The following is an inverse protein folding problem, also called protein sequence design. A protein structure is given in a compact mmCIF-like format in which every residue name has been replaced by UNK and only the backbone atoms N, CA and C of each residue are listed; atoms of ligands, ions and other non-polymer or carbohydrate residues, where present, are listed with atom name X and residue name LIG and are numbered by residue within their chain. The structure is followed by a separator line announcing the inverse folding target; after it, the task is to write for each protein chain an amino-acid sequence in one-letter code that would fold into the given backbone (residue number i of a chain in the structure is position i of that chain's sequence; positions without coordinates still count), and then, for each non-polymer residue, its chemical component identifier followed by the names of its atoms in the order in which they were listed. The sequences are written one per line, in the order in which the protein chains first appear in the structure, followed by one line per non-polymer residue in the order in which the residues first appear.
data_IF_561715570078
#
_entry.id   IF_561715570078
#
_cell.length_a   1.000
_cell.length_b   1.000
_cell.length_c   1.000
_cell.angle_alpha   90.00
_cell.angle_beta   90.00
_cell.angle_gamma   90.00
#
_symmetry.space_group_name_H-M   'P 1'
#
loop_
_entity.id
_entity.type
_entity.pdbx_description
1 polymer ?
#
# COMPACT_ATOMS: atom_id res chain seq x y z
N UNK A 1 33.43 26.99 33.56
CA UNK A 1 32.66 26.91 32.18
C UNK A 1 32.23 25.80 31.29
N UNK A 2 33.42 24.91 30.75
CA UNK A 2 33.33 24.23 29.89
C UNK A 2 31.80 23.14 30.24
N UNK A 3 31.88 22.73 31.55
CA UNK A 3 31.02 21.78 32.00
C UNK A 3 29.70 22.49 31.60
N UNK A 4 29.52 23.48 31.93
CA UNK A 4 28.31 24.31 31.63
C UNK A 4 28.14 24.08 30.10
N UNK A 5 28.59 24.56 29.33
CA UNK A 5 28.51 24.23 28.00
C UNK A 5 28.14 23.11 27.64
N UNK A 6 29.16 21.74 28.49
CA UNK A 6 28.58 20.23 27.86
C UNK A 6 27.11 19.82 28.38
N UNK A 7 26.60 20.25 29.92
CA UNK A 7 25.09 20.46 30.12
C UNK A 7 24.50 20.61 28.98
N UNK A 8 24.67 22.21 28.84
CA UNK A 8 23.61 23.06 27.64
C UNK A 8 23.41 22.20 26.16
N UNK A 9 24.67 22.20 26.32
CA UNK A 9 24.43 20.76 24.87
C UNK A 9 24.15 19.59 24.52
N UNK A 10 24.17 18.52 26.07
CA UNK A 10 23.59 17.49 25.92
C UNK A 10 22.11 17.77 26.35
N UNK A 11 21.63 19.01 26.68
CA UNK A 11 20.21 19.07 27.12
C UNK A 11 19.45 19.41 25.76
N UNK A 12 20.54 20.03 24.83
CA UNK A 12 19.74 20.61 23.21
C UNK A 12 19.62 19.79 22.87
N UNK A 13 20.53 18.51 22.70
CA UNK A 13 20.20 17.40 21.59
C UNK A 13 19.46 16.62 22.48
N UNK A 14 18.48 16.25 23.56
CA UNK A 14 17.77 15.79 24.35
C UNK A 14 16.67 16.79 23.45
N UNK A 15 16.09 17.54 23.89
CA UNK A 15 15.02 17.91 22.99
C UNK A 15 15.03 17.89 21.88
N UNK A 16 15.79 17.84 21.38
CA UNK A 16 15.84 17.56 19.49
C UNK A 16 15.40 16.50 19.58
N UNK A 17 15.89 15.23 19.85
CA UNK A 17 15.96 13.88 19.63
C UNK A 17 14.09 13.87 20.54
N UNK A 18 13.75 14.22 21.70
CA UNK A 18 12.09 14.20 22.04
C UNK A 18 11.87 14.75 20.78
N UNK A 19 12.21 16.08 20.28
CA UNK A 19 11.17 16.98 18.85
C UNK A 19 10.67 15.55 17.71
N UNK A 20 11.97 14.66 17.30
CA UNK A 20 12.10 14.30 16.50
C UNK A 20 11.53 12.96 16.60
N UNK A 21 11.77 12.11 17.97
CA UNK A 21 10.15 11.30 18.35
C UNK A 21 9.01 11.53 18.16
N UNK A 22 8.70 12.99 18.94
CA UNK A 22 7.11 12.99 19.05
C UNK A 22 6.87 13.23 17.28
N UNK A 23 7.65 13.62 16.33
CA UNK A 23 7.50 13.61 14.83
C UNK A 23 7.34 11.93 14.68
N UNK A 24 7.74 11.40 14.40
CA UNK A 24 7.79 9.93 14.41
C UNK A 24 6.28 9.42 14.80
N UNK A 25 6.12 8.91 16.15
CA UNK A 25 4.69 8.81 16.39
C UNK A 25 3.75 9.40 16.34
N UNK A 26 3.41 10.86 15.69
CA UNK A 26 2.44 11.24 14.96
C UNK A 26 2.34 11.23 13.30
N UNK A 27 3.69 10.38 12.72
CA UNK A 27 3.77 10.08 11.29
C UNK A 27 3.02 8.72 11.90
N UNK A 28 3.68 7.58 12.63
CA UNK A 28 2.88 6.78 12.60
C UNK A 28 1.78 6.14 12.73
N UNK A 29 1.06 7.22 14.16
CA UNK A 29 -0.33 7.39 14.27
C UNK A 29 -1.28 7.88 12.75
N UNK A 30 -0.64 8.57 11.70
CA UNK A 30 -0.90 8.86 10.79
C UNK A 30 -1.59 7.67 9.72
N UNK A 31 -0.12 6.73 9.77
CA UNK A 31 -0.39 5.72 9.07
C UNK A 31 -1.55 4.85 9.51
N UNK A 32 -1.84 4.62 11.00
CA UNK A 32 -2.42 3.60 11.23
C UNK A 32 -3.71 4.35 10.84
N UNK A 33 -4.71 5.77 11.13
CA UNK A 33 -5.51 6.04 10.94
C UNK A 33 -6.03 5.62 9.00
N UNK A 34 -4.38 5.71 8.27
CA UNK A 34 -4.70 5.58 6.64
C UNK A 34 -5.19 4.24 6.61
N UNK A 35 -4.44 3.52 7.28
CA UNK A 35 -5.11 2.01 7.08
C UNK A 35 -6.54 1.80 7.82
N UNK A 36 -7.11 1.79 8.70
CA UNK A 36 -7.97 2.06 9.19
C UNK A 36 -9.19 2.74 8.23
N UNK A 37 -8.89 3.59 7.42
CA UNK A 37 -9.79 4.47 6.52
C UNK A 37 -10.10 3.40 5.70
N UNK A 38 -8.80 2.55 4.87
CA UNK A 38 -8.84 1.77 4.13
C UNK A 38 -9.76 0.49 3.63
N UNK A 39 -9.33 0.14 5.09
CA UNK A 39 -10.09 -0.76 5.29
C UNK A 39 -11.73 -0.61 5.58
N UNK A 40 -12.29 0.01 6.31
CA UNK A 40 -13.77 0.23 6.57
C UNK A 40 -14.13 0.72 4.88
N UNK A 41 -13.19 1.78 3.99
CA UNK A 41 -14.04 2.10 2.55
C UNK A 41 -13.79 0.43 1.64
N UNK A 42 -13.10 -0.34 1.87
CA UNK A 42 -13.15 -1.95 1.20
C UNK A 42 -14.29 -3.06 1.69
N UNK A 43 -14.40 -2.76 2.71
CA UNK A 43 -16.01 -3.01 3.48
C UNK A 43 -16.87 -2.57 3.17
N UNK A 44 -16.94 -1.28 3.35
CA UNK A 44 -18.67 -0.84 2.75
C UNK A 44 -18.67 -0.56 1.24
N UNK A 45 -17.68 -1.01 0.21
CA UNK A 45 -17.68 -0.47 -1.15
C UNK A 45 -17.52 -1.81 -1.76
N UNK A 46 -16.79 -2.96 -1.43
CA UNK A 46 -16.69 -4.60 -1.96
C UNK A 46 -18.01 -5.10 -1.70
N UNK A 47 -19.01 -4.70 -2.80
CA UNK A 47 -20.12 -5.58 -3.10
C UNK A 47 -20.12 -6.62 -4.24
N UNK A 48 -19.49 -7.21 -4.95
CA UNK A 48 -19.43 -8.10 -5.45
C UNK A 48 -18.87 -9.68 -4.81
N UNK A 49 -20.38 -10.03 -5.32
CA UNK A 49 -20.18 -11.68 -4.82
C UNK A 49 -19.59 -12.55 -5.54
N UNK A 50 -19.44 -14.23 -5.47
CA UNK A 50 -19.15 -14.91 -6.02
C UNK A 50 -17.57 -15.57 -5.98
N UNK A 51 -16.32 -15.40 -6.68
CA UNK A 51 -15.30 -15.91 -6.20
C UNK A 51 -14.02 -15.79 -6.33
N UNK A 52 -12.83 -15.21 -5.48
CA UNK A 52 -12.05 -14.66 -6.06
C UNK A 52 -11.03 -15.13 -6.58
N UNK A 53 -10.03 -13.98 -7.25
CA UNK A 53 -9.42 -14.88 -8.78
C UNK A 53 -8.36 -15.54 -7.59
N UNK A 54 -8.18 -17.00 -8.41
CA UNK A 54 -6.52 -17.55 -7.88
C UNK A 54 -5.59 -17.00 -8.29
N UNK A 55 -5.57 -16.15 -9.45
CA UNK A 55 -4.23 -15.60 -9.72
C UNK A 55 -4.59 -14.35 -10.19
N UNK A 56 -3.41 -13.59 -10.30
CA UNK A 56 -3.05 -11.71 -10.60
C UNK A 56 -1.99 -12.15 -11.19
N UNK A 57 -2.24 -10.87 -12.37
CA UNK A 57 -1.04 -10.93 -13.71
C UNK A 57 -0.27 -9.79 -13.07
N UNK A 58 1.43 -9.36 -12.97
CA UNK A 58 1.80 -8.10 -12.99
C UNK A 58 1.21 -7.21 -13.15
N UNK A 59 1.33 -6.09 -12.40
CA UNK A 59 0.31 -4.76 -12.65
C UNK A 59 1.31 -4.16 -12.99
N UNK A 60 2.46 -3.99 -13.19
CA UNK A 60 3.31 -3.58 -14.24
C UNK A 60 4.52 -4.21 -15.01
N UNK A 61 4.49 -4.12 -16.11
CA UNK A 61 5.31 -5.12 -16.90
C UNK A 61 6.82 -5.04 -16.97
N UNK A 62 7.41 -5.64 -16.81
CA UNK A 62 8.93 -6.05 -16.73
C UNK A 62 9.97 -5.10 -15.68
N UNK A 63 8.73 -5.13 -14.83
CA UNK A 63 9.56 -4.50 -13.48
C UNK A 63 9.92 -5.94 -12.19
N UNK A 64 10.80 -5.60 -11.49
CA UNK A 64 11.05 -6.19 -10.39
C UNK A 64 10.46 -5.37 -9.10
N UNK A 65 10.48 -5.89 -7.57
CA UNK A 65 10.40 -5.75 -6.69
C UNK A 65 11.38 -5.07 -5.93
N UNK A 66 11.48 -3.63 -5.51
CA UNK A 66 12.21 -2.99 -4.68
C UNK A 66 12.07 -3.32 -2.99
N UNK A 67 11.01 -3.34 -2.61
CA UNK A 67 10.41 -3.78 -1.24
C UNK A 67 9.44 -4.44 -1.15
N UNK A 68 9.36 -5.69 -0.62
CA UNK A 68 8.64 -7.23 -0.71
C UNK A 68 7.78 -7.09 0.46
N UNK A 69 6.71 -7.89 0.81
CA UNK A 69 5.78 -7.89 1.91
C UNK A 69 6.53 -8.36 3.14
N UNK A 70 6.89 -7.02 4.03
CA UNK A 70 7.95 -7.42 5.56
C UNK A 70 8.07 -6.59 6.17
N UNK A 71 8.23 -6.74 7.51
CA UNK A 71 8.67 -5.52 8.25
C UNK A 71 9.88 -4.70 7.43
N UNK A 72 9.60 -3.56 8.30
CA UNK A 72 10.56 -2.43 7.27
C UNK A 72 10.86 -1.43 7.95
N UNK A 73 11.83 -0.50 8.28
CA UNK A 73 12.04 0.68 8.74
C UNK A 73 12.31 1.55 7.14
N UNK A 74 11.09 3.07 7.73
CA UNK A 74 10.86 3.48 6.90
C UNK A 74 11.01 5.31 7.14
N UNK A 75 12.23 5.88 6.60
CA UNK A 75 11.86 7.72 7.49
C UNK A 75 11.70 7.44 9.26
N UNK A 76 12.63 6.40 9.42
CA UNK A 76 12.66 5.93 11.29
C UNK A 76 11.80 5.23 11.98
N UNK A 77 10.85 5.43 10.92
CA UNK A 77 9.39 4.31 11.76
C UNK A 77 9.46 2.83 10.86
N UNK A 78 9.88 1.97 12.34
CA UNK A 78 9.76 0.51 11.80
C UNK A 78 7.89 0.10 11.65
N UNK A 79 7.54 -0.15 10.49
CA UNK A 79 6.24 -0.69 10.24
C UNK A 79 6.15 -1.91 9.29
N UNK A 80 5.09 -2.52 9.62
CA UNK A 80 4.99 -3.85 8.67
C UNK A 80 4.43 -3.00 6.88
N UNK A 81 4.85 -3.78 6.20
CA UNK A 81 5.22 -3.13 4.80
C UNK A 81 3.80 -4.59 4.49
N UNK A 82 2.56 -4.21 4.40
CA UNK A 82 1.69 -5.07 3.83
C UNK A 82 1.31 -5.09 2.05
N UNK A 83 2.58 -4.94 1.39
CA UNK A 83 2.52 -4.62 -0.11
C UNK A 83 3.46 -5.52 -0.17
N UNK A 84 3.98 -5.36 -1.81
CA UNK A 84 5.39 -5.24 -2.53
C UNK A 84 4.94 -3.81 -3.27
N UNK A 85 6.81 -3.23 -3.27
CA UNK A 85 6.79 -2.07 -4.22
C UNK A 85 7.19 -2.36 -5.43
N UNK A 86 6.70 -1.49 -6.60
CA UNK A 86 7.28 -2.10 -8.52
C UNK A 86 7.60 -1.22 -8.56
N UNK A 87 8.98 -0.63 -8.51
CA UNK A 87 9.56 0.27 -9.32
C UNK A 87 9.02 0.42 -10.53
N UNK A 88 8.85 1.93 -11.46
CA UNK A 88 8.69 2.21 -13.01
C UNK A 88 9.23 3.84 -12.99
N UNK A 89 9.13 3.79 -14.23
CA UNK A 89 9.08 5.73 -14.93
C UNK A 89 7.90 5.94 -14.41
N UNK A 90 8.17 7.04 -13.95
CA UNK A 90 6.64 7.97 -14.37
C UNK A 90 6.22 8.34 -15.24
N UNK A 91 4.93 7.25 -15.19
CA UNK A 91 4.22 7.21 -16.64
C UNK A 91 4.00 6.33 -17.54
N UNK A 92 5.12 4.88 -16.70
CA UNK A 92 4.31 3.70 -17.11
C UNK A 92 3.25 3.35 -16.38
N UNK A 93 2.72 2.40 -17.67
CA UNK A 93 1.53 2.31 -17.16
C UNK A 93 1.10 1.06 -16.48
N UNK A 94 0.15 1.11 -15.67
CA UNK A 94 -0.03 0.47 -14.42
C UNK A 94 -1.62 -0.70 -14.83
N UNK A 95 -1.42 -1.85 -14.67
CA UNK A 95 -2.43 -2.47 -15.33
C UNK A 95 -3.15 -3.41 -14.07
N UNK A 96 -4.80 -3.65 -14.60
CA UNK A 96 -5.85 -4.29 -13.55
C UNK A 96 -5.29 -5.88 -13.64
N UNK A 97 -4.79 -6.03 -12.30
CA UNK A 97 -4.49 -7.53 -12.00
C UNK A 97 -5.60 -8.66 -12.27
N UNK A 98 -6.37 -8.10 -12.37
CA UNK A 98 -7.37 -9.66 -12.67
C UNK A 98 -8.79 -8.45 -13.19
N UNK A 99 -10.01 -9.08 -13.38
CA UNK A 99 -10.89 -8.12 -13.95
C UNK A 99 -12.06 -8.05 -12.62
N UNK A 100 -13.01 -6.87 -12.47
CA UNK A 100 -13.25 -6.84 -11.26
C UNK A 100 -14.43 -5.28 -11.72
N UNK A 101 -14.53 -4.88 -10.74
CA UNK A 101 -15.17 -3.30 -10.60
C UNK A 101 -14.35 -2.40 -9.80
N UNK A 102 -14.05 -1.05 -10.30
CA UNK A 102 -13.64 -0.57 -9.76
C UNK A 102 -14.18 0.26 -8.66
N UNK A 103 -13.94 0.51 -7.14
CA UNK A 103 -14.69 0.83 -6.43
C UNK A 103 -14.04 1.94 -5.70
N UNK A 104 -12.81 2.81 -5.98
CA UNK A 104 -12.53 3.78 -5.60
C UNK A 104 -11.44 3.95 -6.50
N UNK A 105 -11.10 5.58 -7.09
CA UNK A 105 -10.07 6.34 -7.85
C UNK A 105 -10.26 8.14 -7.47
N UNK A 106 -9.30 7.77 -6.55
CA UNK A 106 -9.32 9.27 -6.10
C UNK A 106 -8.03 9.73 -5.64
N UNK A 107 -7.33 10.60 -5.17
CA UNK A 107 -6.49 10.66 -4.30
C UNK A 107 -7.01 10.52 -2.95
N UNK A 108 -5.83 10.00 -1.92
CA UNK A 108 -6.39 9.29 -0.60
C UNK A 108 -5.36 9.42 0.33
N UNK A 109 -4.81 10.82 0.77
CA UNK A 109 -3.96 11.21 1.67
C UNK A 109 -2.85 10.46 1.64
N UNK A 110 -1.94 9.82 2.57
CA UNK A 110 -0.78 9.25 2.30
C UNK A 110 -0.51 8.91 1.22
N UNK A 111 -1.27 7.84 0.70
CA UNK A 111 -1.24 6.90 -0.81
C UNK A 111 -1.41 7.59 -1.71
N UNK A 112 -1.54 8.82 -1.80
CA UNK A 112 -1.46 9.48 -3.03
C UNK A 112 -2.73 9.25 -4.07
N UNK A 113 -2.80 9.01 -5.30
CA UNK A 113 -3.62 8.72 -5.92
C UNK A 113 -3.94 7.38 -6.54
N UNK A 114 -4.81 6.80 -5.85
CA UNK A 114 -5.08 5.47 -5.68
C UNK A 114 -6.19 4.96 -6.74
N UNK A 115 -6.64 3.74 -7.09
CA UNK A 115 -7.55 2.74 -7.65
C UNK A 115 -7.87 1.63 -6.92
N UNK A 116 -8.75 0.82 -6.26
CA UNK A 116 -9.10 -0.07 -5.63
C UNK A 116 -9.76 -0.98 -6.76
N UNK A 117 -10.15 -2.00 -6.58
CA UNK A 117 -10.34 -3.08 -7.61
C UNK A 117 -11.13 -4.08 -6.83
N UNK A 118 -12.58 -4.04 -6.93
CA UNK A 118 -13.24 -5.40 -6.24
C UNK A 118 -13.26 -6.14 -6.90
N UNK A 119 -12.88 -7.62 -7.13
CA UNK A 119 -12.55 -8.89 -7.95
C UNK A 119 -13.82 -9.87 -7.86
N UNK A 120 -14.39 -9.65 -6.80
CA UNK A 120 -15.77 -10.71 -5.73
C UNK A 120 -15.10 -11.23 -5.28
N UNK A 121 -15.94 -12.34 -4.51
CA UNK A 121 -15.40 -13.19 -3.44
C UNK A 121 -14.73 -13.19 -2.44
N UNK A 122 -14.37 -11.38 -2.19
CA UNK A 122 -13.72 -10.37 -1.35
C UNK A 122 -12.64 -10.32 -0.99
N UNK A 123 -12.22 -10.58 -2.71
CA UNK A 123 -10.96 -9.87 -2.84
C UNK A 123 -10.38 -8.63 -3.18
N UNK A 124 -9.73 -8.00 -2.77
CA UNK A 124 -9.94 -6.46 -3.91
C UNK A 124 -8.17 -6.47 -3.72
N UNK A 125 -7.88 -5.54 -5.08
CA UNK A 125 -6.57 -4.92 -4.92
C UNK A 125 -6.15 -3.52 -5.08
N UNK A 126 -5.16 -3.00 -4.42
CA UNK A 126 -5.25 -1.80 -4.26
C UNK A 126 -3.90 -1.10 -4.91
N UNK A 127 -3.90 0.37 -5.81
CA UNK A 127 -2.81 0.85 -6.32
C UNK A 127 -2.59 2.06 -5.83
N UNK A 128 -1.24 2.42 -5.67
CA UNK A 128 -1.13 3.84 -4.40
C UNK A 128 0.17 4.55 -5.43
N UNK A 129 0.51 5.57 -4.75
CA UNK A 129 1.29 6.63 -5.35
C UNK A 129 1.17 6.69 -6.97
N UNK A 130 0.02 6.07 -8.25
CA UNK A 130 -0.25 6.88 -8.88
C UNK A 130 0.15 8.19 -9.35
N UNK A 131 1.00 8.00 -11.35
CA UNK A 131 0.97 9.72 -11.51
C UNK A 131 -0.38 10.36 -12.25
N UNK A 132 -1.40 9.17 -12.92
CA UNK A 132 -2.64 9.30 -13.15
C UNK A 132 -3.77 8.06 -13.03
N UNK A 133 -4.40 8.76 -12.32
CA UNK A 133 -5.65 7.59 -12.82
C UNK A 133 -6.67 7.69 -13.69
N UNK A 134 -6.48 6.62 -14.81
CA UNK A 134 -7.43 6.63 -15.73
C UNK A 134 -8.76 5.96 -15.47
N UNK A 135 -9.22 5.47 -14.90
CA UNK A 135 -10.08 4.42 -14.42
C UNK A 135 -10.92 5.23 -13.47
N UNK A 136 -12.17 5.23 -13.91
CA UNK A 136 -13.39 5.81 -13.04
C UNK A 136 -14.36 4.91 -12.02
N UNK A 137 -14.67 5.40 -11.03
CA UNK A 137 -15.45 4.66 -9.92
C UNK A 137 -16.57 3.92 -10.46
N UNK A 138 -17.02 2.59 -10.32
CA UNK A 138 -17.87 1.96 -11.20
C UNK A 138 -17.80 0.94 -12.48
N UNK A 139 -16.77 1.59 -12.68
CA UNK A 139 -15.71 0.90 -14.11
C UNK A 139 -15.82 -0.98 -13.83
N UNK A 140 -16.23 -1.61 -15.09
CA UNK A 140 -15.62 -3.08 -14.81
C UNK A 140 -14.96 -3.03 -16.01
N UNK A 141 -13.54 -3.43 -15.65
CA UNK A 141 -11.97 -3.52 -16.01
C UNK A 141 -12.27 -5.34 -16.13
N UNK A 142 -11.50 -5.69 -16.98
CA UNK A 142 -10.48 -7.08 -17.56
C UNK A 142 -8.80 -6.88 -17.25
N UNK A 143 -8.85 -8.14 -16.93
CA UNK A 143 -7.28 -8.31 -16.56
C UNK A 143 -6.27 -7.71 -17.69
N UNK A 144 -5.63 -6.77 -17.42
CA UNK A 144 -4.77 -6.33 -18.31
C UNK A 144 -5.20 -4.45 -18.65
N UNK A 145 -6.03 -4.51 -18.36
CA UNK A 145 -6.79 -3.22 -18.99
C UNK A 145 -6.35 -2.10 -17.65
N UNK A 146 -5.20 -0.55 -18.14
CA UNK A 146 -5.09 0.15 -18.25
C UNK A 146 -5.49 1.34 -17.10
N UNK A 147 -5.44 0.94 -15.90
CA UNK A 147 -6.12 1.66 -14.80
C UNK A 147 -5.44 3.13 -14.28
N UNK A 148 -3.94 3.25 -14.52
CA UNK A 148 -3.33 4.33 -14.49
C UNK A 148 -2.01 4.43 -14.98
N UNK A 149 -1.15 5.20 -14.44
CA UNK A 149 0.53 5.28 -14.32
C UNK A 149 1.12 5.14 -13.42
N UNK A 150 2.08 4.90 -13.29
CA UNK A 150 3.27 5.04 -12.14
C UNK A 150 3.19 6.16 -11.74
N UNK A 151 3.55 6.36 -10.30
CA UNK A 151 3.75 7.68 -9.80
C UNK A 151 4.15 7.43 -8.54
N UNK A 152 4.55 8.86 -8.32
CA UNK A 152 5.28 9.51 -6.80
C UNK A 152 4.55 9.96 -5.63
N UNK A 153 3.06 10.41 -5.80
CA UNK A 153 2.35 11.25 -5.24
C UNK A 153 1.94 10.76 -3.83
N UNK A 154 1.37 11.14 -3.00
CA UNK A 154 1.37 11.01 -1.36
C UNK A 154 2.85 10.45 -0.81
N UNK A 155 3.14 9.85 0.49
CA UNK A 155 3.77 9.19 0.93
C UNK A 155 4.86 8.76 0.14
N UNK A 156 6.08 8.73 -0.83
CA UNK A 156 6.82 8.03 -1.56
C UNK A 156 8.45 8.44 -1.66
N UNK A 157 8.81 7.62 -1.66
CA UNK A 157 10.27 8.00 -1.65
C UNK A 157 11.16 7.99 -3.19
N UNK A 158 10.37 7.57 -4.28
CA UNK A 158 10.78 7.73 -5.59
C UNK A 158 9.42 7.26 -6.68
N UNK A 159 9.45 6.93 -7.53
CA UNK A 159 8.36 6.91 -8.85
C UNK A 159 8.81 4.82 -8.38
N UNK A 160 7.47 4.55 -8.56
CA UNK A 160 6.86 2.88 -8.00
C UNK A 160 5.39 2.95 -8.04
N UNK A 161 4.79 1.42 -8.24
CA UNK A 161 3.92 1.27 -7.88
C UNK A 161 3.43 0.83 -6.23
N UNK A 162 2.90 1.24 -5.61
CA UNK A 162 2.82 0.41 -4.24
C UNK A 162 1.53 -0.63 -4.24
N UNK A 163 1.82 -1.77 -4.54
CA UNK A 163 0.46 -2.84 -4.77
C UNK A 163 0.29 -3.85 -3.59
N UNK A 164 -1.28 -4.16 -3.12
CA UNK A 164 -1.40 -4.61 -2.21
C UNK A 164 -3.27 -5.61 -2.53
N UNK A 165 -2.49 -6.65 -2.41
CA UNK A 165 -3.77 -7.35 -1.78
C UNK A 165 -4.77 -7.89 -0.84
N UNK A 166 -6.21 -7.56 -0.71
CA UNK A 166 -6.72 -7.53 0.82
C UNK A 166 -8.09 -8.89 0.24
N UNK A 167 -7.97 -9.47 1.74
CA UNK A 167 -9.45 -10.44 1.29
C UNK A 167 -10.00 -10.20 2.45
N UNK A 168 -11.29 -10.19 2.17
CA UNK A 168 -12.49 -10.22 3.93
C UNK A 168 -12.19 -11.31 4.67
N UNK A 169 -11.81 -12.64 4.21
CA UNK A 169 -11.92 -13.83 5.24
C UNK A 169 -10.32 -13.93 4.33
N UNK A 170 -8.80 -13.74 5.24
CA UNK A 170 -8.01 -14.23 4.67
C UNK A 170 -7.29 -15.63 5.22
N UNK A 171 -8.32 -16.44 6.17
CA UNK A 171 -8.32 -17.83 6.03
C UNK A 171 -8.71 -18.65 5.04
N UNK A 172 -9.26 -18.14 3.72
CA UNK A 172 -10.20 -18.84 2.64
C UNK A 172 -8.86 -19.17 1.79
N UNK A 173 -7.66 -18.75 1.79
CA UNK A 173 -6.30 -18.84 0.71
C UNK A 173 -5.43 -19.71 1.52
N UNK A 174 -5.49 -21.00 0.88
CA UNK A 174 -3.93 -21.59 1.24
C UNK A 174 -2.63 -21.01 0.64
N UNK A 175 -1.81 -20.55 0.81
CA UNK A 175 -0.04 -19.80 0.97
C UNK A 175 0.41 -20.24 1.33
N UNK A 176 1.58 -20.81 1.08
CA UNK A 176 2.82 -22.03 1.47
C UNK A 176 3.93 -20.52 2.01
N UNK A 177 4.10 -19.22 1.46
CA UNK A 177 4.62 -18.08 2.00
C UNK A 177 3.66 -17.43 3.50
N UNK A 178 5.10 -16.70 4.29
CA UNK A 178 4.80 -16.01 5.07
C UNK A 178 3.26 -14.96 4.79
N UNK A 179 2.42 -15.52 5.43
CA UNK A 179 1.30 -14.20 4.55
C UNK A 179 0.52 -13.97 5.60
N UNK A 180 0.89 -13.56 7.24
CA UNK A 180 0.10 -13.03 8.22
C UNK A 180 0.76 -11.62 8.54
N UNK A 181 -0.42 -10.93 7.74
CA UNK A 181 0.13 -9.28 8.34
C UNK A 181 -0.55 -9.62 9.82
N UNK A 182 0.74 -9.00 11.12
CA UNK A 182 0.20 -9.13 12.42
C UNK A 182 -0.50 -7.73 12.81
N UNK A 183 -1.49 -6.98 12.06
CA UNK A 183 -2.07 -5.92 11.95
C UNK A 183 -3.85 -6.73 11.63
N UNK A 184 -3.73 -7.98 10.88
CA UNK A 184 -4.90 -8.31 10.95
C UNK A 184 -6.08 -7.51 9.88
N UNK A 185 -5.38 -6.82 9.20
CA UNK A 185 -6.55 -5.93 8.45
C UNK A 185 -6.36 -6.61 7.07
N UNK A 186 -6.32 -7.47 6.55
CA UNK A 186 -7.08 -8.46 5.66
C UNK A 186 -5.80 -8.61 4.24
N UNK A 187 -4.90 -7.76 4.85
CA UNK A 187 -3.27 -7.65 3.91
C UNK A 187 -2.99 -9.23 3.49
N UNK A 188 -2.83 -9.41 2.31
CA UNK A 188 -2.26 -10.75 2.33
C UNK A 188 -0.70 -10.44 1.35
N UNK A 189 0.20 -11.32 1.42
CA UNK A 189 1.43 -11.16 0.74
C UNK A 189 0.57 -11.30 -1.07
N UNK A 190 1.28 -10.33 -1.91
CA UNK A 190 0.99 -10.44 -3.38
C UNK A 190 1.18 -11.20 -3.61
N UNK A 191 2.22 -12.09 -3.48
CA UNK A 191 3.47 -12.99 -4.18
C UNK A 191 2.32 -14.81 -4.30
N UNK A 192 1.27 -14.89 -2.75
CA UNK A 192 0.77 -15.90 -3.25
C UNK A 192 -0.27 -16.21 -4.45
N UNK A 193 -1.02 -14.81 -4.92
CA UNK A 193 -1.67 -14.65 -6.27
C UNK A 193 -0.65 -14.64 -7.81
N UNK A 194 0.34 -13.50 -7.36
CA UNK A 194 1.05 -13.11 -8.65
C UNK A 194 2.02 -14.45 -9.57
N UNK A 195 1.79 -14.94 -10.66
CA UNK A 195 2.07 -16.04 -11.50
C UNK A 195 4.01 -15.10 -11.56
N UNK A 196 4.69 -16.31 -11.41
CA UNK A 196 6.31 -16.28 -11.40
C UNK A 196 6.73 -16.56 -12.61
#
# INVERSE_FOLDING_TARGET
AAVLAERRNAQNLLTQANNQLAKLDAEHANLEKLEDAIQADIERLSTLGGVAPDKLTWPVTGSYVSSGYKWRRFRGVTSFHGAIDIPGRTGTPIKAAAGGVVILARYYGLAGRTVFIDHGGGMTTLYFHMNQIKASVGQTVVTGDVIGTVGTTGRSSGPHLHFEVRLKNPNSVSCSLPYLDPTSRGRMNPYCFLDR
#
